data_IF_994252310292
#
_entry.id   IF_994252310292
#
_cell.length_a   1.000
_cell.length_b   1.000
_cell.length_c   1.000
_cell.angle_alpha   90.00
_cell.angle_beta   90.00
_cell.angle_gamma   90.00
#
_symmetry.space_group_name_H-M   'P 1'
#
loop_
_entity.id
_entity.type
_entity.pdbx_description
1 polymer ?
#
# COMPACT_ATOMS: atom_id res chain seq x y z
N UNK A 1 -13.52 22.90 7.13
CA UNK A 1 -12.78 21.53 7.61
C UNK A 1 -11.87 21.38 6.56
N UNK A 2 -10.49 21.27 6.60
CA UNK A 2 -9.76 20.93 5.49
C UNK A 2 -10.05 19.20 5.33
N UNK A 3 -10.40 18.98 4.28
CA UNK A 3 -10.76 17.50 4.15
C UNK A 3 -9.11 17.39 3.70
N UNK A 4 -9.28 15.76 4.28
CA UNK A 4 -7.84 15.31 3.75
C UNK A 4 -7.60 14.88 2.73
N UNK A 5 -7.50 15.19 1.37
CA UNK A 5 -7.44 14.62 -0.31
C UNK A 5 -6.35 13.03 -0.02
N UNK A 6 -5.53 13.79 0.49
CA UNK A 6 -4.37 12.83 0.12
C UNK A 6 -5.28 11.43 0.82
N UNK A 7 -5.87 11.62 1.98
CA UNK A 7 -6.35 10.09 2.44
C UNK A 7 -7.43 9.64 1.60
N UNK A 8 -8.60 10.64 0.92
CA UNK A 8 -9.39 10.32 -0.10
C UNK A 8 -9.11 9.75 -0.93
N UNK A 9 -7.90 10.81 -1.77
CA UNK A 9 -7.30 10.21 -2.76
C UNK A 9 -6.14 8.26 -2.80
N UNK A 10 -5.97 8.07 -1.93
CA UNK A 10 -5.65 7.05 -1.07
C UNK A 10 -6.44 5.69 -0.91
N UNK A 11 -7.91 6.01 -0.58
CA UNK A 11 -8.80 5.32 -0.84
C UNK A 11 -9.61 4.87 -2.22
N UNK A 12 -9.39 5.70 -3.04
CA UNK A 12 -9.94 5.65 -4.52
C UNK A 12 -8.65 4.44 -5.03
N UNK A 13 -7.17 4.44 -5.06
CA UNK A 13 -6.61 3.87 -5.30
C UNK A 13 -6.53 2.79 -4.63
N UNK A 14 -6.88 2.23 -3.35
CA UNK A 14 -7.06 1.22 -2.64
C UNK A 14 -8.44 0.50 -3.15
N UNK A 15 -9.84 1.31 -3.65
CA UNK A 15 -10.29 0.48 -4.51
C UNK A 15 -10.65 0.26 -5.56
N UNK A 16 -9.36 0.88 -6.68
CA UNK A 16 -8.83 0.34 -7.94
C UNK A 16 -8.33 -0.81 -7.19
N UNK A 17 -7.23 -1.07 -6.34
CA UNK A 17 -6.53 -2.12 -6.57
C UNK A 17 -7.57 -3.37 -6.33
N UNK A 18 -8.11 -3.12 -4.97
CA UNK A 18 -9.58 -4.44 -4.84
C UNK A 18 -10.05 -4.65 -5.98
N UNK A 19 -10.93 -4.07 -6.31
CA UNK A 19 -11.55 -4.45 -7.93
C UNK A 19 -10.95 -5.37 -8.54
N UNK A 20 -9.46 -4.45 -8.97
CA UNK A 20 -8.06 -5.40 -9.93
C UNK A 20 -8.37 -6.68 -9.40
N UNK A 21 -8.23 -6.74 -8.01
CA UNK A 21 -7.28 -8.43 -7.72
C UNK A 21 -8.34 -9.30 -7.28
N UNK A 22 -9.90 -8.44 -7.17
CA UNK A 22 -11.17 -9.54 -7.14
C UNK A 22 -10.99 -10.06 -9.05
N UNK A 23 -11.30 -9.42 -9.83
CA UNK A 23 -11.24 -9.70 -11.13
C UNK A 23 -10.42 -10.71 -11.69
N UNK A 24 -8.88 -10.11 -11.18
CA UNK A 24 -7.65 -11.75 -10.98
C UNK A 24 -8.17 -12.55 -10.94
N UNK A 25 -8.10 -12.91 -9.43
CA UNK A 25 -8.59 -13.89 -8.18
C UNK A 25 -10.01 -14.61 -9.17
N UNK A 26 -10.69 -14.06 -10.43
CA UNK A 26 -11.75 -14.77 -10.82
C UNK A 26 -11.20 -15.06 -12.21
N UNK A 27 -10.00 -14.87 -13.20
CA UNK A 27 -9.36 -14.85 -14.13
C UNK A 27 -8.82 -16.22 -14.26
N UNK A 28 -7.72 -15.98 -13.06
CA UNK A 28 -6.28 -16.25 -13.08
C UNK A 28 -6.55 -17.97 -13.67
N UNK A 29 -7.75 -18.72 -13.34
CA UNK A 29 -7.53 -19.92 -13.65
C UNK A 29 -8.41 -20.30 -14.90
N UNK A 30 -8.76 -18.94 -15.93
CA UNK A 30 -9.79 -19.43 -16.68
C UNK A 30 -8.83 -18.54 -18.18
N UNK A 31 -8.31 -17.71 -17.67
CA UNK A 31 -7.74 -16.64 -19.09
C UNK A 31 -6.26 -16.62 -18.69
N UNK A 32 -5.52 -16.94 -20.02
CA UNK A 32 -4.14 -16.83 -19.65
C UNK A 32 -3.33 -15.00 -19.86
N UNK A 33 -2.35 -15.53 -18.89
CA UNK A 33 -1.94 -14.13 -18.39
C UNK A 33 -1.50 -12.49 -19.66
N UNK A 34 -1.23 -13.47 -20.68
CA UNK A 34 -1.34 -12.71 -21.84
C UNK A 34 -1.96 -11.80 -22.28
N UNK A 35 -3.20 -12.80 -22.01
CA UNK A 35 -4.60 -12.32 -22.92
C UNK A 35 -5.20 -11.10 -21.90
N UNK A 36 -5.21 -11.75 -20.29
CA UNK A 36 -5.56 -11.06 -19.49
C UNK A 36 -5.09 -9.15 -19.31
N UNK A 37 -3.60 -9.66 -19.23
CA UNK A 37 -2.79 -8.23 -19.62
C UNK A 37 -3.16 -6.88 -20.78
N UNK A 38 -3.18 -8.19 -21.71
CA UNK A 38 -3.60 -7.53 -23.12
C UNK A 38 -4.98 -6.36 -22.99
N UNK A 39 -5.86 -7.21 -22.53
CA UNK A 39 -7.50 -6.73 -22.27
C UNK A 39 -7.00 -5.37 -21.14
N UNK A 40 -6.56 -6.01 -20.33
CA UNK A 40 -6.57 -4.45 -18.91
C UNK A 40 -5.88 -3.45 -19.43
N UNK A 41 -4.51 -3.57 -20.00
CA UNK A 41 -4.07 -2.61 -20.76
C UNK A 41 -4.65 -1.49 -21.82
N UNK A 42 -5.54 -2.39 -22.32
CA UNK A 42 -6.18 -1.41 -23.48
C UNK A 42 -7.48 -1.07 -23.10
N UNK A 43 -7.96 -1.65 -21.94
CA UNK A 43 -9.04 -0.85 -20.77
C UNK A 43 -8.31 0.35 -20.61
N UNK A 44 -7.21 0.40 -19.66
CA UNK A 44 -6.69 1.29 -18.97
C UNK A 44 -6.44 2.29 -19.81
N UNK A 45 -5.62 2.43 -21.08
CA UNK A 45 -5.49 3.03 -21.97
C UNK A 45 -6.99 4.31 -22.66
N UNK A 46 -7.78 3.49 -22.92
CA UNK A 46 -9.15 4.14 -23.28
C UNK A 46 -9.45 4.78 -22.02
N UNK A 47 -9.28 4.37 -21.22
CA UNK A 47 -9.69 5.03 -19.73
C UNK A 47 -8.94 6.38 -19.39
N UNK A 48 -7.93 6.12 -19.60
CA UNK A 48 -7.04 7.46 -19.56
C UNK A 48 -7.00 8.43 -20.10
N UNK A 49 -7.24 7.78 -21.39
CA UNK A 49 -7.53 8.90 -22.47
C UNK A 49 -8.54 9.77 -22.47
N UNK A 50 -9.99 8.89 -22.57
CA UNK A 50 -11.15 9.63 -22.17
C UNK A 50 -10.82 11.12 -20.99
N UNK A 51 -10.23 10.46 -19.57
CA UNK A 51 -10.14 11.16 -18.81
C UNK A 51 -9.55 12.51 -19.39
N UNK A 52 -8.10 12.09 -20.48
CA UNK A 52 -7.47 13.00 -20.52
C UNK A 52 -8.04 14.47 -21.31
N UNK A 53 -9.26 13.87 -22.25
CA UNK A 53 -9.73 14.44 -23.19
C UNK A 53 -10.76 15.04 -22.36
N UNK A 54 -11.67 14.43 -21.30
CA UNK A 54 -12.61 15.41 -20.51
C UNK A 54 -12.11 16.12 -19.74
N UNK A 55 -10.98 16.21 -18.78
CA UNK A 55 -10.07 17.55 -17.68
C UNK A 55 -9.63 18.00 -18.71
N UNK A 56 -8.95 18.13 -19.72
CA UNK A 56 -8.04 19.23 -20.59
C UNK A 56 -8.92 20.67 -20.24
N UNK A 57 -10.02 20.41 -20.96
CA UNK A 57 -10.24 21.96 -20.81
C UNK A 57 -10.73 22.66 -20.09
N UNK A 58 -10.78 21.95 -19.03
CA UNK A 58 -11.31 22.27 -17.31
C UNK A 58 -9.68 22.32 -16.53
N UNK A 59 -8.79 22.36 -17.28
CA UNK A 59 -8.07 22.52 -16.25
C UNK A 59 -7.69 24.52 -16.18
N UNK A 60 -7.50 24.67 -15.26
CA UNK A 60 -7.56 26.23 -15.25
C UNK A 60 -6.22 26.10 -14.99
N UNK A 61 -5.79 26.69 -16.17
CA UNK A 61 -4.22 27.78 -15.97
C UNK A 61 -3.75 27.99 -14.38
N UNK A 62 -2.95 27.38 -13.64
CA UNK A 62 -2.39 28.11 -12.51
C UNK A 62 -1.61 29.28 -12.92
N UNK A 63 -1.89 30.32 -12.05
CA UNK A 63 -1.86 31.63 -12.12
C UNK A 63 -0.22 31.27 -11.75
N UNK A 64 1.14 31.12 -12.62
CA UNK A 64 2.01 30.93 -12.42
C UNK A 64 3.16 32.51 -12.05
N UNK A 65 2.79 32.41 -10.96
CA UNK A 65 3.98 33.57 -10.41
C UNK A 65 4.76 33.50 -10.77
N UNK A 66 5.44 34.35 -11.24
CA UNK A 66 6.88 33.79 -12.22
C UNK A 66 8.02 34.09 -10.92
N UNK A 67 7.92 34.09 -9.88
CA UNK A 67 9.21 34.06 -8.69
C UNK A 67 8.69 32.46 -7.91
N UNK A 68 7.91 32.01 -8.49
CA UNK A 68 7.38 29.82 -8.01
C UNK A 68 7.81 29.24 -8.87
N UNK A 69 8.38 30.06 -10.10
CA UNK A 69 8.60 28.86 -11.14
C UNK A 69 10.28 28.02 -10.16
N UNK A 70 9.57 27.23 -9.81
CA UNK A 70 10.39 26.47 -9.13
C UNK A 70 11.08 25.30 -10.43
N UNK A 71 11.82 25.25 -11.07
CA UNK A 71 12.29 23.99 -12.39
C UNK A 71 12.25 23.04 -11.96
N UNK A 72 12.17 21.79 -12.86
CA UNK A 72 12.69 20.26 -12.61
C UNK A 72 13.92 20.44 -11.46
N UNK A 73 14.94 21.28 -11.82
CA UNK A 73 16.09 21.04 -11.11
C UNK A 73 15.97 21.44 -10.03
N UNK A 74 15.40 22.47 -9.40
CA UNK A 74 14.75 22.52 -8.35
C UNK A 74 14.79 22.00 -6.98
N UNK A 75 14.01 21.20 -7.77
CA UNK A 75 13.36 19.95 -6.77
C UNK A 75 14.84 19.03 -6.88
N UNK A 76 15.94 18.80 -7.10
CA UNK A 76 16.93 18.75 -6.85
C UNK A 76 17.95 19.21 -6.03
N UNK A 77 17.64 20.70 -6.04
CA UNK A 77 18.93 21.97 -5.10
C UNK A 77 17.93 22.29 -3.87
N UNK A 78 18.48 21.65 -2.94
CA UNK A 78 18.10 21.83 -1.88
C UNK A 78 17.04 20.75 -1.19
N UNK A 79 17.74 19.39 -2.05
CA UNK A 79 16.92 17.88 -1.36
C UNK A 79 17.59 17.89 0.02
N UNK A 80 16.59 18.08 0.82
CA UNK A 80 17.24 17.72 2.39
C UNK A 80 16.17 17.04 2.48
N UNK A 81 16.89 15.51 2.86
CA UNK A 81 16.30 14.24 3.10
C UNK A 81 16.26 14.65 4.76
N UNK A 82 14.96 14.21 4.48
CA UNK A 82 14.44 14.30 6.31
C UNK A 82 14.29 12.55 6.60
N UNK A 83 15.34 12.37 7.35
CA UNK A 83 15.43 10.96 7.23
C UNK A 83 14.74 10.50 7.87
N UNK A 84 14.28 11.25 8.97
CA UNK A 84 13.34 10.58 10.02
C UNK A 84 11.80 10.15 9.20
N UNK A 85 11.55 10.82 8.51
CA UNK A 85 10.07 11.06 7.75
C UNK A 85 10.62 9.85 6.88
N UNK A 86 11.33 10.11 6.11
CA UNK A 86 12.00 8.72 4.74
C UNK A 86 11.60 7.54 5.69
N UNK A 87 12.40 7.00 6.70
CA UNK A 87 12.39 5.76 7.66
C UNK A 87 10.94 5.46 7.73
N UNK A 88 10.32 6.66 8.53
CA UNK A 88 8.89 6.17 9.08
C UNK A 88 8.09 5.91 8.24
N UNK A 89 8.13 6.68 6.93
CA UNK A 89 7.10 6.06 5.85
C UNK A 89 7.41 4.87 5.17
N UNK A 90 9.16 4.34 5.02
CA UNK A 90 9.53 3.20 4.46
C UNK A 90 8.53 1.82 5.15
N UNK A 91 8.97 2.35 7.32
CA UNK A 91 8.62 1.47 7.74
C UNK A 91 7.26 0.98 7.45
N UNK A 92 6.23 2.20 7.75
CA UNK A 92 4.55 2.18 7.76
C UNK A 92 4.28 1.25 6.22
N UNK A 93 4.42 1.96 5.29
CA UNK A 93 4.25 1.28 3.87
C UNK A 93 4.64 -0.19 3.61
N UNK A 94 6.00 -0.83 4.00
CA UNK A 94 6.25 -1.86 4.02
C UNK A 94 5.84 -2.78 4.07
N UNK A 95 4.58 -2.99 4.74
CA UNK A 95 4.01 -4.08 4.95
C UNK A 95 2.97 -4.49 4.07
N UNK A 96 2.26 -2.68 4.05
CA UNK A 96 1.44 -2.87 2.44
C UNK A 96 1.88 -3.45 1.03
N UNK A 97 3.13 -3.07 1.23
CA UNK A 97 3.63 -3.37 -0.27
C UNK A 97 4.19 -5.51 -0.37
N UNK A 98 4.68 -5.75 1.04
CA UNK A 98 5.11 -6.85 1.30
C UNK A 98 3.38 -7.51 0.73
N UNK A 99 2.76 -7.09 1.21
CA UNK A 99 1.21 -8.02 1.05
C UNK A 99 0.84 -8.20 -0.72
N UNK A 100 0.98 -6.94 -0.98
CA UNK A 100 0.57 -6.47 -2.03
C UNK A 100 1.56 -7.48 -3.37
N UNK A 101 2.19 -7.84 -2.99
CA UNK A 101 3.52 -8.39 -3.44
C UNK A 101 3.55 -10.06 -3.46
N UNK A 102 3.77 -10.32 -1.95
CA UNK A 102 4.01 -11.74 -1.74
C UNK A 102 2.71 -12.51 -1.03
N UNK A 103 1.48 -12.01 -0.89
CA UNK A 103 0.65 -12.15 0.05
C UNK A 103 0.06 -13.62 -0.62
N UNK A 104 -0.28 -13.70 -1.70
CA UNK A 104 -1.18 -14.59 -3.09
C UNK A 104 -0.44 -15.75 -3.40
N UNK A 105 1.51 -15.30 -3.17
CA UNK A 105 2.40 -16.20 -3.81
C UNK A 105 2.76 -17.40 -2.48
N UNK A 106 2.62 -16.46 -0.99
CA UNK A 106 2.55 -17.08 0.27
C UNK A 106 1.48 -18.53 0.19
N UNK A 107 0.08 -17.70 0.24
CA UNK A 107 -0.84 -18.78 0.35
C UNK A 107 -0.78 -19.94 -1.12
N UNK A 108 0.10 -19.79 -2.02
CA UNK A 108 -0.57 -20.57 -3.58
C UNK A 108 0.83 -21.23 -2.97
N UNK A 109 1.96 -20.73 -2.93
CA UNK A 109 3.44 -21.55 -2.89
C UNK A 109 3.48 -22.36 -1.46
N UNK A 110 4.04 -21.50 -0.53
CA UNK A 110 3.70 -22.41 1.11
C UNK A 110 2.69 -22.49 1.74
N UNK A 111 1.37 -22.37 1.36
CA UNK A 111 0.49 -23.32 1.81
C UNK A 111 -0.23 -23.82 1.01
N UNK A 112 -0.19 -24.26 -0.11
CA UNK A 112 -0.43 -25.00 -0.89
C UNK A 112 -1.72 -25.04 -0.92
N UNK A 113 -2.70 -23.80 -1.16
CA UNK A 113 -3.57 -23.66 -1.79
C UNK A 113 -3.93 -23.06 -3.24
N UNK A 114 -4.31 -24.11 -4.09
CA UNK A 114 -3.83 -23.77 -5.31
C UNK A 114 -4.76 -23.09 -6.21
N UNK A 115 -6.46 -22.71 -5.77
CA UNK A 115 -7.58 -22.44 -6.13
C UNK A 115 -7.31 -20.70 -6.36
N UNK A 116 -8.17 -19.88 -6.70
CA UNK A 116 -7.86 -18.92 -6.79
C UNK A 116 -8.39 -17.88 -5.44
N UNK A 117 -8.86 -18.84 -4.58
CA UNK A 117 -9.30 -18.31 -3.05
C UNK A 117 -7.88 -18.30 -2.66
N UNK A 118 -6.59 -18.24 -2.99
CA UNK A 118 -5.61 -17.97 -2.49
C UNK A 118 -4.84 -16.42 -2.28
N UNK A 119 -5.67 -16.07 -3.24
CA UNK A 119 -6.14 -14.30 -2.99
C UNK A 119 -6.86 -13.94 -1.90
N UNK A 120 -7.50 -14.49 -1.46
CA UNK A 120 -8.71 -14.13 -0.32
C UNK A 120 -8.25 -13.06 0.96
N UNK A 121 -6.75 -13.56 1.55
CA UNK A 121 -6.19 -12.63 2.62
C UNK A 121 -5.92 -11.44 2.17
N UNK A 122 -5.19 -11.39 0.86
CA UNK A 122 -4.50 -10.07 0.68
C UNK A 122 -6.18 -9.25 0.00
N UNK A 123 -7.32 -9.80 -0.46
CA UNK A 123 -8.71 -8.85 -0.92
C UNK A 123 -8.78 -8.75 0.48
N UNK A 124 -9.09 -9.11 1.54
CA UNK A 124 -9.86 -8.85 2.94
C UNK A 124 -8.59 -7.65 3.62
N UNK A 125 -7.66 -7.99 3.39
CA UNK A 125 -7.02 -6.75 4.14
C UNK A 125 -6.97 -5.58 3.19
N UNK A 126 -6.58 -5.33 1.84
CA UNK A 126 -7.05 -4.16 1.47
C UNK A 126 -8.44 -3.81 1.46
N UNK A 127 -9.40 -4.18 1.67
CA UNK A 127 -10.83 -4.09 1.95
C UNK A 127 -10.78 -3.69 3.83
N UNK A 128 -10.04 -3.97 4.45
CA UNK A 128 -9.80 -3.65 6.07
C UNK A 128 -9.30 -2.49 5.65
N UNK A 129 -7.71 -2.25 4.87
CA UNK A 129 -7.56 -0.67 4.97
C UNK A 129 -8.15 0.19 4.42
N UNK A 130 -9.59 -0.48 2.94
CA UNK A 130 -10.32 1.25 2.97
C UNK A 130 -11.33 1.76 3.49
N UNK A 131 -11.59 0.25 4.57
CA UNK A 131 -12.80 0.68 5.56
C UNK A 131 -12.18 1.75 6.47
N UNK A 132 -10.96 1.70 7.05
CA UNK A 132 -9.56 2.02 7.58
C UNK A 132 -9.54 3.71 7.99
N UNK A 133 -9.45 3.74 6.23
CA UNK A 133 -9.30 4.89 5.64
C UNK A 133 -10.62 5.74 5.48
N UNK A 134 -11.38 5.00 5.15
CA UNK A 134 -12.59 6.17 5.59
C UNK A 134 -13.38 6.39 6.68
N UNK A 135 -13.12 5.20 7.41
CA UNK A 135 -13.57 5.64 9.32
C UNK A 135 -12.62 6.38 9.97
N UNK A 136 -11.40 6.47 9.40
CA UNK A 136 -10.43 8.36 10.12
C UNK A 136 -11.25 9.16 10.81
N UNK A 137 -11.90 9.73 10.12
CA UNK A 137 -12.30 10.93 10.17
C UNK A 137 -13.11 10.76 11.63
N UNK A 138 -14.21 9.76 11.74
CA UNK A 138 -14.75 9.55 13.09
C UNK A 138 -14.15 8.96 13.95
N UNK A 139 -12.59 9.19 13.97
CA UNK A 139 -11.63 8.48 14.85
C UNK A 139 -10.81 9.89 15.75
N UNK A 140 -10.78 10.56 14.69
CA UNK A 140 -9.81 12.26 15.18
C UNK A 140 -10.42 13.05 15.94
N UNK A 141 -11.85 12.77 16.12
CA UNK A 141 -12.56 13.60 16.92
C UNK A 141 -12.03 13.27 18.53
N UNK A 142 -11.69 12.21 18.59
CA UNK A 142 -11.88 11.21 19.87
C UNK A 142 -9.91 11.07 20.41
N UNK A 143 -9.51 11.13 18.99
CA UNK A 143 -8.24 10.32 19.93
C UNK A 143 -7.12 11.38 18.97
N UNK A 144 -5.76 11.16 19.73
CA UNK A 144 -4.80 12.14 18.73
C UNK A 144 -4.37 11.35 17.91
N UNK A 145 -4.13 11.53 16.40
CA UNK A 145 -3.39 11.67 15.71
C UNK A 145 -2.27 10.92 15.65
N UNK A 146 -1.19 10.84 16.78
CA UNK A 146 0.33 10.24 17.13
C UNK A 146 -0.38 9.04 18.07
N UNK A 147 -1.36 9.06 18.83
CA UNK A 147 -1.89 7.73 19.64
C UNK A 147 -2.35 6.68 18.27
N UNK A 148 -3.09 7.09 17.79
CA UNK A 148 -3.81 5.95 16.34
C UNK A 148 -3.01 5.49 16.37
N UNK A 149 -1.70 6.37 15.18
CA UNK A 149 -0.82 5.60 15.08
C UNK A 149 0.19 4.70 15.17
N UNK A 150 0.59 5.14 16.31
CA UNK A 150 1.15 4.12 17.49
C UNK A 150 0.80 2.85 17.91
N UNK A 151 -0.54 3.18 18.41
CA UNK A 151 -1.40 1.81 18.21
C UNK A 151 -2.08 0.94 16.87
N UNK A 152 -1.98 1.54 16.05
CA UNK A 152 -2.37 0.92 14.51
C UNK A 152 -1.16 0.25 14.11
N UNK A 153 0.22 0.63 14.14
CA UNK A 153 1.40 0.08 13.92
C UNK A 153 1.57 -1.39 14.46
N UNK A 154 1.35 -1.11 15.95
CA UNK A 154 1.72 -2.44 16.80
C UNK A 154 0.92 -3.62 16.41
N UNK A 155 -0.74 -2.59 16.25
CA UNK A 155 -1.82 -3.60 15.59
C UNK A 155 -1.26 -4.64 14.32
N UNK A 156 -1.14 -3.47 13.18
CA UNK A 156 -0.90 -4.35 12.22
C UNK A 156 0.47 -4.88 12.20
N UNK A 157 1.77 -4.56 12.80
CA UNK A 157 2.81 -5.63 12.75
C UNK A 157 2.58 -6.78 13.74
N UNK A 158 1.86 -6.93 14.63
CA UNK A 158 1.45 -8.37 15.91
C UNK A 158 0.22 -9.05 15.04
N UNK A 159 -0.55 -8.31 14.85
CA UNK A 159 -1.58 -9.54 13.86
C UNK A 159 -0.87 -10.32 12.72
N UNK A 160 -0.13 -9.41 11.74
CA UNK A 160 0.58 -9.62 10.75
C UNK A 160 1.60 -10.77 10.97
N UNK A 161 2.42 -10.61 12.22
CA UNK A 161 3.47 -12.13 12.46
C UNK A 161 2.59 -13.51 13.09
N UNK A 162 2.19 -12.93 13.99
CA UNK A 162 0.93 -13.77 14.57
C UNK A 162 0.43 -14.76 13.42
N UNK A 163 -0.30 -14.00 12.49
CA UNK A 163 -0.91 -15.27 11.37
C UNK A 163 0.08 -16.21 10.60
N UNK A 164 1.39 -15.34 10.46
CA UNK A 164 2.13 -16.12 9.94
C UNK A 164 2.96 -16.89 10.50
N UNK A 165 3.53 -16.47 12.07
CA UNK A 165 3.34 -17.77 12.63
C UNK A 165 2.64 -19.06 13.13
N UNK A 166 1.29 -18.88 13.54
CA UNK A 166 0.29 -19.63 13.44
C UNK A 166 -0.18 -20.32 12.33
N UNK A 167 -0.14 -20.12 11.27
CA UNK A 167 0.37 -21.02 10.19
C UNK A 167 1.41 -21.84 9.27
N UNK A 168 2.50 -21.18 9.92
CA UNK A 168 4.06 -21.83 9.93
C UNK A 168 3.91 -23.10 10.95
N UNK A 169 3.14 -22.77 12.25
CA UNK A 169 3.64 -24.34 13.20
C UNK A 169 1.84 -24.94 12.74
N UNK A 170 1.06 -24.31 12.40
CA UNK A 170 -0.63 -25.26 12.29
C UNK A 170 -0.28 -26.07 10.91
N UNK A 171 0.85 -26.02 9.89
CA UNK A 171 1.39 -26.32 8.81
C UNK A 171 0.76 -26.27 7.66
N UNK A 172 0.20 -27.38 6.65
CA UNK A 172 -0.53 -27.68 5.35
C UNK A 172 -1.37 -28.16 5.34
N UNK A 173 -1.77 -29.36 6.81
CA UNK A 173 -2.64 -30.43 6.56
C UNK A 173 -4.10 -29.86 6.19
N UNK A 174 -4.55 -28.69 6.99
CA UNK A 174 -5.94 -28.13 7.05
C UNK A 174 -5.76 -27.10 6.63
N UNK A 175 -6.46 -26.94 5.29
CA UNK A 175 -5.99 -25.92 4.35
C UNK A 175 -6.99 -24.48 4.47
N UNK A 176 -8.43 -24.84 4.90
CA UNK A 176 -9.16 -24.62 5.29
C UNK A 176 -9.19 -23.26 6.76
N UNK A 177 -8.36 -24.16 7.66
CA UNK A 177 -8.48 -23.36 8.95
C UNK A 177 -6.94 -22.41 8.72
N UNK A 178 -6.08 -22.71 7.70
CA UNK A 178 -4.86 -22.18 7.15
C UNK A 178 -5.31 -20.67 6.74
N UNK A 179 -6.47 -20.74 5.74
CA UNK A 179 -7.23 -19.81 5.02
C UNK A 179 -7.52 -18.58 6.20
N UNK A 180 -8.36 -19.48 7.13
CA UNK A 180 -9.13 -18.13 8.09
C UNK A 180 -8.43 -17.59 9.10
N UNK A 181 -7.40 -18.42 8.83
CA UNK A 181 -5.75 -17.86 10.29
C UNK A 181 -5.83 -16.48 9.40
N UNK A 182 -4.90 -16.35 8.22
CA UNK A 182 -4.46 -15.79 7.56
C UNK A 182 -5.78 -14.74 7.02
N UNK A 183 -6.53 -14.89 6.56
CA UNK A 183 -7.88 -13.99 6.12
C UNK A 183 -7.86 -12.91 7.51
N UNK A 184 -8.03 -13.61 8.31
CA UNK A 184 -8.24 -13.01 10.10
C UNK A 184 -6.74 -12.23 10.24
N UNK A 185 -6.12 -12.50 10.41
CA UNK A 185 -4.80 -11.50 10.60
C UNK A 185 -4.40 -10.46 9.68
N UNK A 186 -4.87 -10.90 8.57
CA UNK A 186 -4.41 -10.34 7.09
C UNK A 186 -5.40 -8.86 7.49
N UNK A 187 -6.65 -9.07 8.03
CA UNK A 187 -7.66 -7.99 7.79
C UNK A 187 -7.39 -6.73 9.01
N UNK A 188 -7.18 -7.51 10.08
CA UNK A 188 -6.46 -6.63 11.56
C UNK A 188 -5.55 -6.34 11.10
N UNK A 189 -4.26 -6.75 9.93
CA UNK A 189 -2.83 -5.92 9.81
C UNK A 189 -3.34 -4.57 8.98
N UNK A 190 -4.29 -5.14 8.12
CA UNK A 190 -5.09 -3.43 7.24
C UNK A 190 -5.74 -2.72 7.57
N UNK A 191 -6.64 -3.13 8.92
CA UNK A 191 -7.02 -1.92 9.14
C UNK A 191 -6.26 -1.24 10.39
N UNK A 192 -5.12 -1.93 10.63
CA UNK A 192 -3.82 -1.03 11.84
C UNK A 192 -3.24 -0.14 10.77
N UNK A 193 -2.57 -0.56 9.36
CA UNK A 193 -1.88 -0.18 8.15
C UNK A 193 -2.74 0.95 7.40
N UNK A 194 -3.74 1.07 7.57
CA UNK A 194 -4.76 1.66 6.36
C UNK A 194 -4.29 3.05 6.43
N UNK A 195 -3.94 4.03 7.70
CA UNK A 195 -4.17 5.31 7.52
C UNK A 195 -2.57 5.96 7.82
N UNK A 196 -1.69 5.25 8.14
CA UNK A 196 -0.28 5.32 8.47
C UNK A 196 0.32 6.06 7.59
N UNK A 197 0.50 5.42 6.18
CA UNK A 197 1.34 6.21 5.33
C UNK A 197 0.89 7.86 4.76
N UNK A 198 -0.79 7.55 4.61
CA UNK A 198 -0.89 9.09 4.56
C UNK A 198 -1.19 9.95 5.77
N UNK A 199 -0.80 9.34 7.09
CA UNK A 199 -0.54 10.52 8.16
C UNK A 199 0.78 10.66 8.17
N UNK A 200 2.02 10.23 7.71
CA UNK A 200 3.03 10.48 7.76
C UNK A 200 3.44 11.49 6.43
N UNK A 201 3.19 10.99 5.06
CA UNK A 201 3.21 12.33 4.46
C UNK A 201 2.39 13.12 4.49
N UNK A 202 1.62 13.59 5.27
CA UNK A 202 0.92 14.68 5.69
C UNK A 202 1.83 15.39 6.82
N UNK A 203 2.57 15.17 7.96
CA UNK A 203 3.07 15.24 8.74
C UNK A 203 4.55 16.21 8.03
N UNK A 204 4.71 15.09 6.93
CA UNK A 204 6.18 15.19 6.34
C UNK A 204 5.87 17.33 5.80
N UNK A 205 4.66 16.96 5.05
CA UNK A 205 3.86 18.63 4.44
C UNK A 205 3.99 19.18 5.25
N UNK A 206 3.70 19.13 6.66
CA UNK A 206 3.37 20.20 7.85
C UNK A 206 4.47 20.89 8.11
N UNK A 207 5.48 19.90 8.16
CA UNK A 207 6.89 20.16 8.88
C UNK A 207 7.87 20.82 7.90
N UNK A 208 7.74 20.95 6.69
CA UNK A 208 8.16 21.29 5.65
C UNK A 208 8.05 23.00 5.10
N UNK A 209 9.15 23.62 4.86
CA UNK A 209 9.08 25.04 4.06
C UNK A 209 8.78 24.88 2.83
N UNK A 210 8.85 23.82 2.17
CA UNK A 210 8.84 23.91 0.86
C UNK A 210 7.26 24.12 0.23
N UNK A 211 6.93 23.79 -0.94
CA UNK A 211 5.57 23.47 -1.23
C UNK A 211 5.16 21.88 -1.56
N UNK A 212 3.69 21.80 -1.22
CA UNK A 212 3.07 20.44 -1.24
C UNK A 212 3.60 19.56 -1.88
N UNK A 213 3.90 20.05 -3.53
CA UNK A 213 4.12 19.56 -4.55
C UNK A 213 5.64 18.78 -4.41
N UNK A 214 6.06 20.32 -4.51
CA UNK A 214 7.89 19.47 -4.26
C UNK A 214 8.43 18.20 -2.73
N UNK A 215 7.53 18.43 -1.50
CA UNK A 215 7.50 17.67 -0.87
C UNK A 215 6.97 16.43 -1.04
N UNK A 216 6.30 16.27 -1.40
CA UNK A 216 5.68 14.93 -1.92
C UNK A 216 6.33 14.20 -2.96
N UNK A 217 6.78 15.02 -3.69
CA UNK A 217 7.97 14.58 -5.05
C UNK A 217 9.09 14.22 -4.74
N UNK A 218 9.91 14.65 -3.65
CA UNK A 218 11.07 14.58 -2.99
C UNK A 218 11.07 13.25 -2.09
N UNK A 219 9.82 13.13 -1.79
CA UNK A 219 9.09 11.76 -0.51
C UNK A 219 9.15 10.60 -1.23
N UNK A 220 8.48 10.71 -2.52
CA UNK A 220 7.55 9.48 -3.57
C UNK A 220 9.14 9.07 -3.96
N UNK A 221 10.00 9.92 -4.45
CA UNK A 221 11.05 9.20 -4.93
C UNK A 221 12.25 8.28 -4.13
N UNK A 222 12.28 9.26 -3.00
CA UNK A 222 13.31 8.36 -2.23
C UNK A 222 12.59 7.13 -1.65
N UNK A 223 11.22 7.26 -1.31
CA UNK A 223 10.03 5.95 -0.78
C UNK A 223 10.59 4.86 -1.87
N UNK A 224 10.24 5.32 -3.30
CA UNK A 224 10.24 4.11 -4.53
C UNK A 224 11.98 3.44 -4.18
N UNK A 225 13.24 3.83 -3.92
CA UNK A 225 14.63 3.66 -4.35
C UNK A 225 14.22 2.85 -2.60
N UNK A 226 13.92 3.13 -1.80
CA UNK A 226 13.57 2.34 -0.42
C UNK A 226 12.98 1.07 -0.78
N UNK A 227 11.94 1.27 -1.21
CA UNK A 227 10.66 0.03 -1.25
C UNK A 227 11.74 -1.02 -2.63
N UNK A 228 12.13 -0.34 -3.44
CA UNK A 228 13.24 -1.28 -4.47
C UNK A 228 14.07 -2.08 -3.43
N UNK A 229 14.65 -1.56 -2.66
CA UNK A 229 15.65 -2.35 -2.16
C UNK A 229 15.48 -3.14 -0.71
N UNK A 230 14.14 -2.98 -0.62
CA UNK A 230 13.38 -3.77 0.55
C UNK A 230 12.85 -5.22 -0.24
N UNK A 231 12.14 -4.93 -1.28
CA UNK A 231 11.65 -5.55 -2.08
C UNK A 231 12.88 -7.07 -2.35
N UNK A 232 14.18 -6.43 -2.77
CA UNK A 232 14.88 -6.84 -3.23
C UNK A 232 15.75 -8.29 -1.07
N UNK A 233 15.70 -7.35 -0.59
CA UNK A 233 15.62 -8.02 0.96
C UNK A 233 15.08 -9.25 0.80
N UNK A 234 13.80 -8.89 0.85
CA UNK A 234 12.82 -9.78 1.12
C UNK A 234 12.74 -11.05 0.08
N UNK A 235 13.34 -10.61 -0.91
CA UNK A 235 13.09 -11.64 -1.94
C UNK A 235 14.59 -12.88 -1.67
N UNK A 236 15.70 -11.88 -1.41
CA UNK A 236 16.73 -12.61 -1.67
C UNK A 236 16.85 -13.38 0.06
N UNK A 237 16.07 -12.77 1.03
CA UNK A 237 15.64 -13.52 2.49
C UNK A 237 14.64 -14.80 2.37
N UNK A 238 14.02 -14.75 1.14
CA UNK A 238 12.78 -15.84 0.58
C UNK A 238 13.55 -16.97 0.17
N UNK A 239 14.19 -16.64 -0.84
CA UNK A 239 15.56 -17.40 -1.28
C UNK A 239 16.41 -18.38 -0.36
N UNK A 240 16.78 -17.21 0.68
CA UNK A 240 18.13 -18.13 1.59
C UNK A 240 17.47 -18.92 2.34
N UNK A 241 16.08 -18.69 3.25
CA UNK A 241 15.04 -19.22 4.27
C UNK A 241 13.86 -19.49 4.25
N UNK A 242 12.96 -19.00 4.05
CA UNK A 242 11.70 -19.11 3.52
C UNK A 242 10.84 -17.63 3.27
N UNK A 243 10.03 -18.06 2.81
CA UNK A 243 8.57 -16.51 2.26
C UNK A 243 8.30 -16.50 3.67
N UNK A 244 7.85 -17.66 5.20
CA UNK A 244 7.49 -16.99 6.24
C UNK A 244 8.54 -15.79 7.09
N UNK A 245 9.74 -16.66 6.89
CA UNK A 245 10.87 -15.86 7.70
C UNK A 245 11.02 -14.21 6.90
N UNK A 246 10.92 -14.15 5.70
CA UNK A 246 11.20 -13.19 4.87
C UNK A 246 10.06 -12.09 4.87
N UNK A 247 8.84 -12.51 5.30
CA UNK A 247 7.45 -11.85 5.60
C UNK A 247 7.35 -11.02 6.92
N UNK A 248 7.96 -11.97 7.91
CA UNK A 248 8.10 -11.18 9.07
C UNK A 248 8.73 -10.14 8.83
N UNK A 249 9.82 -9.18 8.16
CA UNK A 249 10.69 -8.20 8.10
C UNK A 249 9.80 -7.35 8.16
N UNK A 250 8.97 -7.13 7.13
CA UNK A 250 8.11 -5.82 7.02
C UNK A 250 7.29 -5.48 8.18
N UNK A 251 7.10 -6.45 9.12
CA UNK A 251 5.89 -6.20 10.23
C UNK A 251 6.91 -6.22 11.40
N UNK A 252 8.11 -6.14 11.52
CA UNK A 252 8.99 -5.56 12.76
C UNK A 252 8.97 -3.68 12.47
#
# INVERSE_FOLDING_TARGET
TKRQIITLLSGFWSSGALISSMIAGLLVDRVDLGTYTNILSSICFIVMTLIIIRITPNLVKADVNPDSQHRARDMFKGFKIDVSVSAALLLVIMLEYAVSDWAAIFVKEDMKILSGIHTLPYILFTLAMIIGRLNLHNLLPRYSIDFLMVRASLLSGLAFIAGIIAVSIAGTSNKAVVLVILSISFTIAGLGSSFLGPSVMNAANTRSKFPSSVVIGQIGVINIALVFVMRWVIAWTAQATSLSIALCIPAL
#
